data_IF_060713530530
#
_entry.id   IF_060713530530
#
_cell.length_a   1.000
_cell.length_b   1.000
_cell.length_c   1.000
_cell.angle_alpha   90.00
_cell.angle_beta   90.00
_cell.angle_gamma   90.00
#
_symmetry.space_group_name_H-M   'P 1'
#
loop_
_entity.id
_entity.type
_entity.pdbx_description
1 polymer ?
#
# COMPACT_ATOMS: atom_id res chain seq x y z
N UNK A 1 -1.42 12.94 3.97
CA UNK A 1 -1.94 11.88 4.08
C UNK A 1 -0.69 10.57 3.39
N UNK A 2 -1.38 10.95 1.69
CA UNK A 2 -0.70 9.84 0.92
C UNK A 2 1.08 9.59 1.12
N UNK A 3 1.30 10.76 0.93
CA UNK A 3 2.81 10.39 1.46
C UNK A 3 3.31 9.37 2.68
N UNK A 4 2.65 10.02 3.98
CA UNK A 4 3.31 9.22 4.82
C UNK A 4 2.75 7.68 4.58
N UNK A 5 1.60 7.44 4.27
CA UNK A 5 0.83 6.43 4.06
C UNK A 5 2.38 5.82 3.04
N UNK A 6 2.67 6.01 1.74
CA UNK A 6 3.92 5.61 1.41
C UNK A 6 4.85 5.60 1.81
N UNK A 7 5.25 6.60 3.21
CA UNK A 7 6.49 6.12 3.70
C UNK A 7 6.12 4.82 4.67
N UNK A 8 4.80 4.49 5.30
CA UNK A 8 4.74 2.98 5.73
C UNK A 8 5.02 1.89 5.14
N UNK A 9 4.34 2.18 3.86
CA UNK A 9 4.41 1.08 2.88
C UNK A 9 6.46 0.88 2.32
N UNK A 10 6.73 2.00 2.43
CA UNK A 10 9.04 1.89 2.13
C UNK A 10 9.16 1.11 3.04
N UNK A 11 8.84 1.43 4.28
CA UNK A 11 9.46 0.91 5.45
C UNK A 11 8.78 -0.44 5.58
N UNK A 12 7.88 -0.87 5.07
CA UNK A 12 7.13 -2.62 5.86
C UNK A 12 8.14 -3.14 4.71
N UNK A 13 8.60 -2.35 3.09
CA UNK A 13 9.47 -3.00 1.94
C UNK A 13 11.11 -3.55 2.83
N UNK A 14 11.08 -2.16 3.24
CA UNK A 14 12.75 -2.23 3.80
C UNK A 14 12.92 -3.30 4.63
N UNK A 15 11.71 -3.34 5.45
CA UNK A 15 12.06 -4.46 6.78
C UNK A 15 11.41 -6.16 5.80
N UNK A 16 11.32 -6.15 4.87
CA UNK A 16 11.33 -7.48 4.25
C UNK A 16 9.56 -7.87 4.99
N UNK A 17 8.85 -7.34 5.52
CA UNK A 17 7.69 -7.29 6.20
C UNK A 17 6.24 -7.00 5.49
N UNK A 18 6.40 -6.68 3.30
CA UNK A 18 5.41 -6.70 2.67
C UNK A 18 4.62 -7.78 2.42
N UNK A 19 5.19 -9.61 2.32
CA UNK A 19 4.81 -10.64 2.22
C UNK A 19 4.20 -11.47 3.41
N UNK A 20 4.56 -10.84 4.38
CA UNK A 20 3.45 -11.17 6.07
C UNK A 20 3.02 -10.17 6.64
N UNK A 21 1.74 -10.57 7.24
CA UNK A 21 1.22 -9.80 8.39
C UNK A 21 2.60 -9.47 9.49
N UNK A 22 2.20 -8.37 9.95
CA UNK A 22 2.34 -7.81 11.48
C UNK A 22 1.70 -7.91 12.52
N UNK A 23 2.34 -8.32 13.98
CA UNK A 23 1.27 -8.22 14.94
C UNK A 23 0.51 -6.66 15.25
N UNK A 24 -0.36 -6.84 15.63
CA UNK A 24 -1.07 -5.60 15.76
C UNK A 24 -1.75 -4.66 14.27
N UNK A 25 -1.21 -5.36 13.11
CA UNK A 25 -2.13 -4.90 11.56
C UNK A 25 -3.46 -4.36 11.83
N UNK A 26 -3.38 -3.53 11.43
CA UNK A 26 -5.21 -3.90 10.58
C UNK A 26 -5.76 -4.15 9.47
N UNK A 27 -6.34 -5.36 9.57
CA UNK A 27 -6.30 -6.26 8.09
C UNK A 27 -7.56 -5.63 7.42
N UNK A 28 -7.66 -5.99 6.28
CA UNK A 28 -8.94 -5.71 5.51
C UNK A 28 -9.68 -6.82 4.51
N UNK A 29 -10.52 -7.30 4.63
CA UNK A 29 -10.91 -8.45 3.86
C UNK A 29 -11.21 -8.12 2.25
N UNK A 30 -10.56 -8.92 1.55
CA UNK A 30 -10.66 -8.48 -0.18
C UNK A 30 -12.33 -8.48 -0.11
N UNK A 31 -13.03 -9.66 0.16
CA UNK A 31 -14.05 -9.83 -0.40
C UNK A 31 -15.39 -8.91 0.22
N UNK A 32 -15.21 -8.33 1.13
CA UNK A 32 -16.31 -7.39 1.78
C UNK A 32 -15.65 -6.27 2.56
N UNK A 33 -14.26 -5.52 2.59
CA UNK A 33 -13.74 -4.19 2.87
C UNK A 33 -14.27 -4.57 5.13
N UNK A 34 -14.62 -5.30 5.38
CA UNK A 34 -14.00 -5.85 6.43
C UNK A 34 -12.64 -5.54 7.02
N UNK A 35 -12.88 -4.56 8.55
CA UNK A 35 -11.52 -4.18 8.94
C UNK A 35 -11.71 -4.78 10.23
N UNK A 36 -10.52 -5.71 10.72
CA UNK A 36 -10.24 -6.37 11.91
C UNK A 36 -8.97 -6.27 12.42
N UNK A 37 -8.38 -6.23 14.08
CA UNK A 37 -6.82 -6.68 14.22
C UNK A 37 -6.60 -7.88 14.08
N UNK A 38 -5.36 -8.02 14.23
CA UNK A 38 -4.24 -8.77 13.92
C UNK A 38 -3.55 -9.39 14.98
N UNK A 39 -4.18 -10.13 15.58
CA UNK A 39 -3.53 -10.38 17.04
C UNK A 39 -2.81 -12.03 16.80
N UNK A 40 -3.31 -13.03 16.27
CA UNK A 40 -2.58 -13.97 16.15
C UNK A 40 -2.10 -13.93 14.60
N UNK A 41 -0.65 -13.86 14.72
CA UNK A 41 -0.22 -13.77 12.93
C UNK A 41 -0.52 -15.21 12.42
N UNK A 42 -0.13 -15.88 13.21
CA UNK A 42 0.03 -17.43 12.80
C UNK A 42 -1.20 -18.02 12.13
N UNK A 43 -2.23 -17.45 12.52
CA UNK A 43 -3.94 -17.97 11.83
C UNK A 43 -4.50 -17.15 10.85
N UNK A 44 -3.64 -16.06 10.79
CA UNK A 44 -4.12 -15.16 10.10
C UNK A 44 -2.95 -14.97 8.71
N UNK A 45 -1.77 -15.52 8.91
CA UNK A 45 -1.18 -15.59 7.35
C UNK A 45 -1.50 -16.08 6.73
N UNK A 46 -1.90 -17.74 6.97
CA UNK A 46 -2.84 -18.09 5.43
C UNK A 46 -3.77 -17.53 4.42
N UNK A 47 -4.21 -17.01 5.64
CA UNK A 47 -5.35 -16.07 4.34
C UNK A 47 -4.80 -14.84 3.93
N UNK A 48 -3.77 -14.17 4.19
CA UNK A 48 -2.88 -13.25 3.78
C UNK A 48 -2.19 -13.93 3.05
N UNK A 49 -1.90 -14.88 2.71
CA UNK A 49 -1.07 -15.28 1.35
C UNK A 49 -2.16 -16.04 0.46
N UNK A 50 -3.51 -16.36 0.62
CA UNK A 50 -4.22 -16.64 0.17
C UNK A 50 -5.61 -15.62 -1.03
N UNK A 51 -4.62 -14.37 -0.73
CA UNK A 51 -4.94 -13.25 -0.67
C UNK A 51 -6.47 -12.67 -0.12
N UNK A 52 -7.21 -13.08 0.58
CA UNK A 52 -8.49 -13.14 1.14
C UNK A 52 -8.26 -12.08 1.65
N UNK A 53 -7.28 -11.46 2.79
CA UNK A 53 -7.27 -10.42 3.24
C UNK A 53 -5.88 -9.43 2.73
N UNK A 54 -5.88 -8.00 3.63
CA UNK A 54 -4.21 -7.71 3.40
C UNK A 54 -4.25 -6.87 4.41
N UNK A 55 -2.96 -6.51 4.96
CA UNK A 55 -3.03 -5.80 5.68
C UNK A 55 -3.29 -3.92 4.99
N UNK A 56 -3.61 -3.15 5.99
CA UNK A 56 -3.97 -1.85 5.36
C UNK A 56 -2.62 -0.61 6.21
N UNK A 57 -2.50 0.37 5.35
CA UNK A 57 -1.59 1.20 5.85
C UNK A 57 -2.18 2.84 5.96
N UNK A 58 -1.81 2.99 7.06
CA UNK A 58 -2.49 4.66 7.74
C UNK A 58 -2.87 5.91 6.78
N UNK A 59 -4.05 6.32 6.54
CA UNK A 59 -3.92 7.87 6.34
C UNK A 59 -4.11 8.42 6.87
N UNK A 60 -3.50 8.65 7.63
CA UNK A 60 -3.54 9.12 9.08
C UNK A 60 -4.32 10.35 9.27
N UNK A 61 -5.18 10.93 11.00
CA UNK A 61 -6.28 11.57 10.85
C UNK A 61 -6.58 11.12 12.73
N UNK A 62 -7.32 11.83 13.47
CA UNK A 62 -7.98 11.52 14.97
C UNK A 62 -8.89 10.75 14.88
N UNK A 63 -9.58 9.81 13.57
CA UNK A 63 -10.38 9.04 13.71
C UNK A 63 -10.37 7.87 12.91
N UNK A 64 -8.70 7.77 12.76
CA UNK A 64 -7.98 6.46 11.78
C UNK A 64 -7.96 5.59 12.77
N UNK A 65 -8.61 3.92 12.59
CA UNK A 65 -8.24 3.07 13.45
C UNK A 65 -6.77 2.47 13.38
N UNK A 66 -6.36 3.17 14.53
CA UNK A 66 -4.88 2.86 14.98
C UNK A 66 -4.03 1.30 15.10
N UNK A 67 -3.42 1.36 14.74
CA UNK A 67 -2.11 -0.55 13.89
C UNK A 67 -2.18 -0.18 16.17
N UNK A 68 -1.83 -1.56 16.17
CA UNK A 68 -1.28 -1.98 17.39
C UNK A 68 0.72 -2.68 17.65
N UNK A 69 0.80 -3.09 18.15
CA UNK A 69 1.93 -3.90 18.35
C UNK A 69 2.82 -3.26 17.70
N UNK A 70 3.77 -4.58 16.90
CA UNK A 70 4.68 -4.08 15.64
C UNK A 70 4.54 -3.57 14.37
N UNK A 71 2.86 -3.22 14.06
CA UNK A 71 2.78 -2.55 13.17
C UNK A 71 2.30 -0.74 13.74
N UNK A 72 2.00 -0.64 14.78
CA UNK A 72 1.79 0.41 15.87
C UNK A 72 3.06 1.11 15.72
N UNK A 73 4.11 0.06 16.22
CA UNK A 73 5.78 0.89 16.47
C UNK A 73 5.74 1.71 14.93
N UNK A 74 5.95 0.70 13.70
CA UNK A 74 5.91 1.11 12.60
C UNK A 74 5.32 2.30 12.34
N UNK A 75 4.21 2.27 12.27
CA UNK A 75 3.15 3.23 11.74
C UNK A 75 3.51 4.82 12.84
N UNK A 76 3.60 4.65 13.79
CA UNK A 76 3.78 5.84 15.30
C UNK A 76 5.58 6.59 14.35
N UNK A 77 6.42 5.09 14.25
CA UNK A 77 7.73 6.15 13.84
C UNK A 77 7.83 6.99 12.49
N UNK A 78 6.98 6.59 11.83
CA UNK A 78 6.97 6.99 10.50
C UNK A 78 6.13 8.56 10.78
N UNK A 79 5.03 8.96 11.67
CA UNK A 79 4.66 9.87 12.06
C UNK A 79 5.57 10.52 12.83
N UNK A 80 6.39 10.16 13.66
CA UNK A 80 7.51 10.70 14.42
C UNK A 80 8.39 11.48 13.66
N UNK A 81 8.34 11.13 12.47
CA UNK A 81 9.61 11.36 11.85
C UNK A 81 9.21 12.10 10.69
N UNK A 82 7.77 12.46 11.20
CA UNK A 82 7.28 13.83 10.16
C UNK A 82 7.06 15.14 10.64
N UNK A 83 7.27 16.49 10.13
CA UNK A 83 7.04 17.34 10.66
C UNK A 83 5.32 17.62 10.99
N UNK A 84 4.38 16.71 10.52
CA UNK A 84 3.10 16.73 10.76
C UNK A 84 2.76 15.93 11.81
N UNK A 85 2.21 16.33 12.40
CA UNK A 85 0.99 15.57 13.90
C UNK A 85 -0.39 15.38 13.43
N UNK A 86 -0.90 14.67 13.90
CA UNK A 86 -2.38 14.16 14.41
C UNK A 86 -3.29 15.58 14.61
N UNK A 87 -2.75 16.13 15.39
CA UNK A 87 -3.07 17.67 15.76
C UNK A 87 -3.68 18.47 14.21
N UNK A 88 -2.20 18.86 13.70
CA UNK A 88 -2.07 19.32 12.34
C UNK A 88 -3.54 19.14 11.17
N UNK A 89 -3.68 17.33 11.12
CA UNK A 89 -4.88 16.68 10.61
C UNK A 89 -6.13 16.87 11.20
N UNK A 90 -6.42 16.92 12.89
CA UNK A 90 -7.81 17.21 13.05
C UNK A 90 -7.97 19.21 12.84
N UNK A 91 -7.15 19.79 12.66
CA UNK A 91 -7.25 21.24 12.74
C UNK A 91 -7.62 21.60 11.19
N UNK A 92 -6.84 20.59 10.38
CA UNK A 92 -7.93 20.66 8.69
C UNK A 92 -8.51 19.70 8.30
N UNK A 93 -9.28 19.35 9.76
CA UNK A 93 -10.22 18.50 9.79
C UNK A 93 -10.48 17.03 8.45
N UNK A 94 -9.10 16.49 8.81
CA UNK A 94 -8.90 14.98 7.94
C UNK A 94 -9.61 14.68 9.25
N UNK A 95 -9.95 13.68 9.03
CA UNK A 95 -10.78 12.12 10.21
C UNK A 95 -9.38 11.44 9.93
N UNK A 96 -8.96 10.86 9.31
CA UNK A 96 -8.24 9.81 8.62
C UNK A 96 -9.10 8.55 8.54
N UNK A 97 -8.38 7.64 7.55
CA UNK A 97 -8.72 6.33 6.98
C UNK A 97 -7.68 5.29 7.12
N UNK A 98 -7.27 4.06 6.65
CA UNK A 98 -6.87 2.99 6.29
C UNK A 98 -6.98 2.72 4.59
N UNK A 99 -6.23 2.76 3.87
CA UNK A 99 -5.68 2.18 2.64
C UNK A 99 -5.29 0.51 2.69
N UNK A 100 -5.39 -0.33 1.75
CA UNK A 100 -5.39 -1.45 1.25
C UNK A 100 -3.40 -1.29 1.09
N UNK A 101 -2.80 -2.34 1.54
CA UNK A 101 -1.62 -2.01 1.55
C UNK A 101 -0.94 -2.89 0.32
N UNK A 102 -1.49 -3.53 -0.14
CA UNK A 102 -1.36 -4.11 -1.84
C UNK A 102 -2.18 -4.02 -2.93
N UNK A 103 -2.32 -4.08 -3.73
CA UNK A 103 -3.19 -3.92 -4.85
C UNK A 103 -2.93 -5.42 -5.55
N UNK A 104 -4.36 -6.44 -5.90
CA UNK A 104 -4.12 -7.46 -6.51
C UNK A 104 -4.83 -6.78 -7.83
N UNK A 105 -4.26 -7.91 -9.18
CA UNK A 105 -4.39 -7.65 -10.14
C UNK A 105 -4.85 -8.61 -10.61
N UNK A 106 -6.07 -9.25 -10.47
CA UNK A 106 -5.88 -10.85 -11.24
C UNK A 106 -6.37 -11.03 -12.34
N UNK A 107 -6.94 -9.94 -13.40
CA UNK A 107 -7.02 -10.03 -14.72
C UNK A 107 -5.81 -10.15 -15.48
N UNK A 108 -4.47 -9.40 -14.74
CA UNK A 108 -3.45 -9.30 -15.77
C UNK A 108 -2.87 -10.38 -16.62
N UNK A 109 -3.18 -10.30 -17.73
CA UNK A 109 -2.27 -10.85 -19.11
C UNK A 109 -1.29 -10.11 -20.00
N UNK A 110 0.06 -10.78 -20.19
CA UNK A 110 0.49 -10.52 -21.05
C UNK A 110 0.50 -11.08 -22.14
N UNK A 111 1.01 -9.86 -23.64
CA UNK A 111 0.87 -10.80 -24.65
C UNK A 111 2.25 -10.45 -25.54
N UNK A 112 2.99 -10.87 -26.60
CA UNK A 112 3.86 -10.17 -27.16
C UNK A 112 3.48 -10.29 -28.41
N UNK A 113 3.02 -9.32 -28.98
CA UNK A 113 2.69 -8.38 -30.37
C UNK A 113 3.42 -7.12 -31.03
N UNK A 114 4.34 -7.69 -31.95
CA UNK A 114 4.74 -6.98 -33.13
C UNK A 114 5.87 -6.81 -32.02
N UNK A 115 6.45 -7.39 -31.66
CA UNK A 115 8.21 -7.31 -30.68
C UNK A 115 7.66 -5.89 -29.49
N UNK A 116 6.40 -6.13 -29.37
CA UNK A 116 6.23 -5.06 -27.57
C UNK A 116 5.39 -6.17 -26.69
N UNK A 117 5.39 -5.81 -25.62
CA UNK A 117 4.99 -6.80 -24.83
C UNK A 117 3.19 -5.95 -24.27
N UNK A 118 2.72 -6.45 -24.17
CA UNK A 118 0.84 -6.13 -24.23
C UNK A 118 0.76 -6.27 -23.05
N UNK A 119 0.30 -5.41 -22.11
CA UNK A 119 -0.04 -5.91 -20.46
C UNK A 119 -1.46 -4.99 -20.75
N UNK A 120 -2.79 -6.32 -20.28
CA UNK A 120 -4.05 -5.61 -20.25
C UNK A 120 -4.55 -5.92 -18.62
N UNK A 121 -4.90 -5.12 -17.97
CA UNK A 121 -5.07 -5.40 -16.58
C UNK A 121 -6.66 -4.16 -16.64
N UNK A 122 -7.26 -4.87 -15.40
CA UNK A 122 -8.50 -3.70 -14.92
C UNK A 122 -7.62 -3.51 -13.35
N UNK A 123 -7.54 -2.19 -12.88
CA UNK A 123 -7.79 -1.48 -11.75
C UNK A 123 -8.82 -0.78 -11.30
N UNK A 124 -8.59 -0.90 -10.02
CA UNK A 124 -10.48 0.46 -9.04
C UNK A 124 -9.49 1.69 -9.19
N UNK A 125 -10.55 2.54 -9.03
CA UNK A 125 -10.45 3.95 -9.32
C UNK A 125 -9.48 4.27 -8.27
N UNK A 126 -8.74 4.87 -8.61
CA UNK A 126 -7.61 5.52 -7.53
C UNK A 126 -6.30 5.03 -7.80
N UNK A 127 -5.85 3.89 -8.33
CA UNK A 127 -4.95 3.22 -8.72
C UNK A 127 -4.47 3.60 -10.04
N UNK A 128 -3.01 3.64 -9.66
CA UNK A 128 -2.10 3.92 -11.39
C UNK A 128 -1.72 3.09 -12.19
N UNK A 129 -2.21 2.93 -13.16
CA UNK A 129 -1.70 1.89 -14.12
C UNK A 129 -0.13 1.80 -14.46
N UNK A 130 0.94 3.06 -14.19
CA UNK A 130 2.10 3.58 -13.74
C UNK A 130 2.79 2.31 -12.59
N UNK A 131 2.55 2.30 -11.80
CA UNK A 131 2.84 1.42 -10.70
C UNK A 131 2.75 0.01 -10.94
N UNK A 132 2.01 -0.37 -11.85
CA UNK A 132 1.86 -1.69 -12.08
C UNK A 132 3.03 -2.17 -13.21
N UNK A 133 2.89 -1.00 -14.49
CA UNK A 133 3.85 -0.94 -15.32
C UNK A 133 5.53 -0.44 -14.54
N UNK A 134 6.10 -0.10 -14.10
CA UNK A 134 7.16 -0.50 -13.13
C UNK A 134 7.67 -1.18 -12.55
N UNK A 135 6.44 -1.83 -11.95
CA UNK A 135 6.57 -3.35 -11.60
C UNK A 135 6.69 -4.61 -12.52
N UNK A 136 6.09 -4.18 -13.43
CA UNK A 136 6.48 -5.66 -14.55
C UNK A 136 7.78 -5.49 -15.15
N UNK A 137 8.14 -3.70 -15.59
CA UNK A 137 9.35 -3.58 -16.40
C UNK A 137 10.34 -3.87 -15.40
N UNK A 138 10.60 -3.61 -13.89
CA UNK A 138 11.46 -3.46 -13.09
C UNK A 138 12.24 -2.10 -13.18
N UNK A 139 11.77 -1.39 -13.90
CA UNK A 139 12.63 0.16 -14.19
C UNK A 139 12.69 0.96 -12.86
N UNK A 140 14.28 1.19 -12.87
CA UNK A 140 14.27 2.39 -11.56
C UNK A 140 13.53 3.49 -11.79
N UNK A 141 13.34 4.41 -10.86
CA UNK A 141 13.03 5.89 -11.52
C UNK A 141 13.54 6.44 -12.30
N UNK A 142 15.44 6.79 -12.05
CA UNK A 142 16.57 7.60 -13.38
C UNK A 142 15.82 7.54 -14.78
N UNK A 143 15.18 6.51 -14.63
CA UNK A 143 15.32 6.61 -16.91
C UNK A 143 13.45 6.92 -17.14
N UNK A 144 12.56 7.25 -16.15
CA UNK A 144 11.36 7.80 -16.42
C UNK A 144 11.45 9.12 -16.63
N UNK A 145 12.28 9.82 -16.24
CA UNK A 145 12.22 11.21 -16.71
C UNK A 145 13.05 11.48 -17.99
N UNK A 146 13.75 10.50 -18.62
CA UNK A 146 13.73 10.98 -20.12
C UNK A 146 13.11 10.35 -20.93
N UNK A 147 11.86 10.10 -20.33
CA UNK A 147 10.48 9.48 -21.86
C UNK A 147 9.28 10.78 -21.53
N UNK A 148 9.68 11.56 -20.72
CA UNK A 148 9.04 13.03 -20.75
C UNK A 148 8.99 13.85 -21.54
N UNK A 149 10.52 13.82 -22.20
CA UNK A 149 11.46 15.11 -22.89
C UNK A 149 11.35 15.56 -24.15
N UNK A 150 10.71 13.84 -24.52
CA UNK A 150 10.74 13.67 -26.51
C UNK A 150 9.40 14.05 -26.88
N UNK A 151 8.45 14.21 -26.23
CA UNK A 151 7.16 14.41 -26.59
C UNK A 151 6.56 16.05 -26.91
N UNK A 152 7.49 16.85 -26.47
CA UNK A 152 7.19 18.48 -26.83
C UNK A 152 7.18 18.75 -28.26
#
# INVERSE_FOLDING_TARGET
>A
QSYLCNQCLVRRLEMGAFDHLLRGDVAKKTATGGMFDVVEVEAEQPRYAAQEISFTAPLYGPRMWAAKDAAGVLENAVLAASPVTLEHFARARVEGTRRMGRLLVPDLTLAIRDRAIVASFTLPKGAFATVVMRELMKVEDDHLSVIAEEDE
#
